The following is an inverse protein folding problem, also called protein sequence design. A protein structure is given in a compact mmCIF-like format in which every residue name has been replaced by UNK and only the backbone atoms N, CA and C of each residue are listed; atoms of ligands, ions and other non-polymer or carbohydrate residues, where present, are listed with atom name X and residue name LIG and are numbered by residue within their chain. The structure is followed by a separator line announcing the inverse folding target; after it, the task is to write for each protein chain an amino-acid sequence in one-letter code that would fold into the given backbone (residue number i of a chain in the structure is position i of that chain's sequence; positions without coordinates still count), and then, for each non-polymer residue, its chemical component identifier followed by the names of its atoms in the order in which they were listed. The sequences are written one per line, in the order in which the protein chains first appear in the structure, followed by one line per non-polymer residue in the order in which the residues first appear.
data_IF_435032907695
#
_entry.id   IF_435032907695
#
_cell.length_a   1.000
_cell.length_b   1.000
_cell.length_c   1.000
_cell.angle_alpha   90.00
_cell.angle_beta   90.00
_cell.angle_gamma   90.00
#
_symmetry.space_group_name_H-M   'P 1'
#
loop_
_entity.id
_entity.type
_entity.pdbx_description
1 polymer ?
#
# COMPACT_ATOMS: atom_id res chain seq x y z
N UNK A 1 -3.44 -9.99 3.28
CA UNK A 1 -1.98 -9.79 4.03
C UNK A 1 -0.34 -9.35 2.86
N UNK A 2 -0.47 -10.22 2.65
CA UNK A 2 0.48 -11.42 1.65
C UNK A 2 0.48 -10.01 0.60
N UNK A 3 -0.24 -9.89 -0.18
CA UNK A 3 -0.55 -9.11 -1.03
C UNK A 3 -0.64 -7.65 -1.06
N UNK A 4 -0.89 -7.64 0.28
CA UNK A 4 -0.70 -5.56 0.57
C UNK A 4 0.85 -5.62 0.75
N UNK A 5 1.51 -7.06 1.66
CA UNK A 5 3.54 -6.71 1.49
C UNK A 5 3.91 -6.54 0.30
N UNK A 6 3.60 -7.24 -0.73
CA UNK A 6 3.90 -7.56 -1.94
C UNK A 6 4.14 -6.49 -3.26
N UNK A 7 3.47 -5.31 -2.72
CA UNK A 7 3.03 -4.23 -3.74
C UNK A 7 4.71 -3.44 -3.86
N UNK A 8 4.95 -2.74 -5.30
CA UNK A 8 5.37 -1.88 -5.26
C UNK A 8 5.78 -0.52 -4.58
N UNK A 9 6.64 -0.25 -4.31
CA UNK A 9 7.19 0.98 -3.39
C UNK A 9 6.95 2.42 -4.83
N UNK A 10 5.56 2.90 -4.37
CA UNK A 10 5.94 4.02 -5.53
C UNK A 10 5.82 5.14 -4.63
N UNK A 11 5.84 5.49 -3.31
CA UNK A 11 6.52 6.91 -2.98
C UNK A 11 6.85 6.61 -1.39
N UNK A 12 7.84 7.39 -0.67
CA UNK A 12 8.44 6.84 0.60
C UNK A 12 8.81 8.16 0.65
N UNK A 13 8.40 8.22 2.40
CA UNK A 13 8.56 9.29 3.69
C UNK A 13 9.69 9.02 4.57
N UNK A 14 10.33 9.89 5.44
CA UNK A 14 11.54 9.93 6.25
C UNK A 14 10.37 9.55 7.47
N UNK A 15 9.18 9.06 7.59
CA UNK A 15 8.31 9.31 8.61
C UNK A 15 7.84 7.90 9.11
N UNK A 16 8.21 7.66 10.75
CA UNK A 16 7.69 6.14 11.27
C UNK A 16 6.34 6.35 11.69
N UNK A 17 6.11 4.66 11.43
CA UNK A 17 4.75 4.90 11.54
C UNK A 17 4.65 3.77 13.26
N UNK A 18 3.42 4.21 13.91
CA UNK A 18 3.34 3.33 14.75
C UNK A 18 1.58 2.87 14.71
N UNK A 19 1.71 1.81 15.39
CA UNK A 19 0.30 1.23 15.87
C UNK A 19 -0.82 2.06 16.64
N UNK A 20 -1.56 2.73 16.18
CA UNK A 20 -2.05 3.63 17.15
C UNK A 20 -3.48 3.07 17.35
N UNK A 21 -4.00 1.80 17.34
CA UNK A 21 -4.26 0.89 18.21
C UNK A 21 -3.91 0.46 19.58
N UNK A 22 -2.66 0.26 19.61
CA UNK A 22 -1.73 -0.70 20.67
C UNK A 22 -1.78 0.29 21.75
N UNK A 23 -2.06 0.10 22.96
CA UNK A 23 -1.37 0.63 23.90
C UNK A 23 -0.18 1.20 24.02
N UNK A 24 0.79 0.03 23.46
CA UNK A 24 2.21 0.63 23.74
C UNK A 24 2.58 1.46 22.58
N UNK A 25 1.78 1.74 21.68
CA UNK A 25 2.21 2.39 20.22
C UNK A 25 2.75 2.13 19.65
N UNK A 26 3.46 0.53 19.41
CA UNK A 26 4.32 -0.37 18.59
C UNK A 26 5.31 0.54 17.19
N UNK A 27 6.18 0.23 16.89
CA UNK A 27 6.96 0.73 15.89
C UNK A 27 6.06 -0.11 15.02
N UNK A 28 5.35 0.33 14.03
CA UNK A 28 5.58 -0.82 12.54
C UNK A 28 6.34 -0.57 11.31
N UNK A 29 6.67 0.43 10.77
CA UNK A 29 8.40 0.81 10.26
C UNK A 29 8.28 2.18 9.31
N UNK A 30 8.80 2.32 8.37
CA UNK A 30 8.46 3.81 7.47
C UNK A 30 7.45 3.60 7.14
N UNK A 31 6.71 4.76 6.92
CA UNK A 31 5.80 5.01 5.86
C UNK A 31 6.35 5.22 4.41
N UNK A 32 5.52 4.37 3.77
CA UNK A 32 6.03 4.41 2.14
C UNK A 32 4.34 3.94 1.26
N UNK A 33 4.44 4.46 0.39
CA UNK A 33 3.08 3.91 -0.39
C UNK A 33 3.30 2.89 -0.92
N UNK A 34 2.80 1.90 -1.67
CA UNK A 34 2.83 0.66 -2.22
C UNK A 34 2.00 0.65 -2.86
N UNK A 35 1.64 -0.33 -4.32
CA UNK A 35 1.09 0.26 -5.40
C UNK A 35 0.67 -1.81 -6.03
N UNK A 36 0.03 -1.58 -7.00
CA UNK A 36 -0.54 -2.92 -7.46
C UNK A 36 -0.14 -2.56 -9.14
N UNK A 37 -0.38 -1.27 -9.51
CA UNK A 37 -0.69 -0.75 -10.77
C UNK A 37 -2.16 0.08 -10.86
N UNK A 38 -3.11 -0.43 -10.07
CA UNK A 38 -4.45 0.13 -10.35
C UNK A 38 -4.91 0.46 -8.91
N UNK A 39 -4.40 0.43 -7.94
CA UNK A 39 -4.75 0.32 -6.57
C UNK A 39 -3.75 0.91 -5.48
N UNK A 40 -3.21 1.90 -4.56
CA UNK A 40 -2.28 2.20 -3.90
C UNK A 40 -3.05 1.93 -2.00
N UNK A 41 -2.03 1.79 -1.48
CA UNK A 41 -1.95 1.61 0.16
C UNK A 41 -0.72 1.83 1.06
N UNK A 42 -1.01 2.09 1.86
CA UNK A 42 -0.10 2.44 2.97
C UNK A 42 0.77 1.57 3.15
N UNK A 43 2.13 1.40 4.08
CA UNK A 43 2.64 0.66 4.44
C UNK A 43 1.87 -0.56 5.48
N UNK A 44 1.35 0.46 6.23
CA UNK A 44 0.55 0.10 8.22
C UNK A 44 -0.65 -0.80 7.87
N UNK A 45 -1.03 -0.61 5.95
CA UNK A 45 -2.50 -0.88 6.08
C UNK A 45 -2.54 -2.56 6.74
N UNK A 46 -1.38 -3.43 5.93
CA UNK A 46 -1.07 -4.91 6.00
C UNK A 46 -1.04 -5.20 7.68
N UNK A 47 -0.51 -4.25 8.57
CA UNK A 47 -0.68 -4.77 9.67
C UNK A 47 -1.51 -4.25 10.57
N UNK A 48 -2.63 -3.89 9.95
CA UNK A 48 -4.03 -3.45 10.78
C UNK A 48 -4.68 -4.62 9.98
N UNK A 49 -4.82 -5.03 9.39
CA UNK A 49 -5.56 -6.06 8.42
C UNK A 49 -4.85 -7.39 9.02
N UNK A 50 -3.61 -7.58 9.69
CA UNK A 50 -3.43 -8.56 10.37
C UNK A 50 -3.53 -8.58 11.39
N UNK A 51 -3.52 -7.58 11.95
CA UNK A 51 -3.46 -7.87 13.84
C UNK A 51 -5.21 -7.66 14.08
N UNK A 52 -5.69 -6.26 13.37
CA UNK A 52 -6.94 -6.50 14.26
C UNK A 52 -8.53 -6.80 13.19
N UNK A 53 -8.15 -7.52 12.22
CA UNK A 53 -8.57 -8.17 10.99
C UNK A 53 -9.50 -6.51 10.67
N UNK A 54 -9.03 -5.94 10.39
CA UNK A 54 -9.84 -4.00 9.57
C UNK A 54 -10.29 -4.75 8.44
N UNK A 55 -11.56 -4.31 7.69
CA UNK A 55 -12.63 -4.56 6.92
C UNK A 55 -11.17 -4.11 5.44
N UNK A 56 -11.32 -4.48 4.54
CA UNK A 56 -11.31 -4.07 3.30
C UNK A 56 -12.32 -3.87 2.22
N UNK A 57 -12.01 -2.74 1.74
CA UNK A 57 -13.37 -2.56 0.07
C UNK A 57 -13.59 -3.68 -0.13
N UNK A 58 -14.82 -4.11 -0.72
CA UNK A 58 -15.08 -5.45 -1.18
C UNK A 58 -14.40 -5.07 -2.99
N UNK A 59 -14.47 -4.13 -3.34
CA UNK A 59 -14.39 -4.62 -4.75
C UNK A 59 -12.55 -4.58 -4.60
N UNK A 60 -11.88 -3.94 -3.49
CA UNK A 60 -10.19 -4.45 -3.39
C UNK A 60 -10.38 -5.73 -3.50
N UNK A 61 -10.75 -6.06 -2.60
CA UNK A 61 -10.80 -8.01 -2.29
C UNK A 61 -11.05 -8.55 -3.28
N UNK A 62 -12.17 -7.80 -4.28
CA UNK A 62 -12.02 -8.75 -5.57
C UNK A 62 -11.32 -8.63 -6.76
N UNK A 63 -10.72 -7.76 -6.76
CA UNK A 63 -9.26 -7.24 -7.43
C UNK A 63 -8.29 -7.89 -6.99
N UNK A 64 -8.17 -8.38 -5.90
CA UNK A 64 -6.94 -9.08 -5.41
C UNK A 64 -6.96 -10.44 -5.83
N UNK A 65 -8.36 -10.89 -6.18
CA UNK A 65 -8.45 -12.21 -5.85
C UNK A 65 -8.68 -12.95 -8.02
N UNK A 66 -9.01 -11.68 -8.19
CA UNK A 66 -8.64 -11.82 -9.89
C UNK A 66 -7.02 -11.88 -10.29
N UNK A 67 -6.60 -11.09 -9.72
CA UNK A 67 -4.78 -11.05 -9.58
C UNK A 67 -3.90 -12.36 -9.28
N UNK A 68 -4.87 -13.45 -8.70
CA UNK A 68 -4.61 -14.50 -8.27
C UNK A 68 -3.41 -14.52 -6.60
N UNK A 69 -3.99 -13.33 -5.73
CA UNK A 69 -2.95 -13.55 -4.90
C UNK A 69 -1.33 -12.48 -4.76
N UNK A 70 -1.29 -12.12 -5.59
CA UNK A 70 -0.09 -12.13 -6.11
C UNK A 70 0.20 -10.56 -7.33
N UNK A 71 0.67 -9.56 -6.60
CA UNK A 71 0.56 -7.88 -7.30
C UNK A 71 1.91 -7.88 -8.52
N UNK A 72 1.64 -7.29 -9.03
CA UNK A 72 2.72 -7.18 -10.39
C UNK A 72 3.62 -6.38 -10.20
N UNK A 73 4.88 -6.94 -10.34
CA UNK A 73 6.10 -6.46 -10.07
C UNK A 73 6.48 -5.13 -11.12
N UNK A 74 6.15 -3.85 -10.72
CA UNK A 74 5.83 -2.97 -11.67
C UNK A 74 7.81 -2.13 -12.14
N UNK A 75 7.93 -1.87 -13.13
CA UNK A 75 9.60 -1.16 -13.58
C UNK A 75 9.13 -0.04 -13.43
N UNK A 76 10.42 0.81 -12.99
CA UNK A 76 10.74 1.82 -12.68
C UNK A 76 9.65 3.15 -13.75
N UNK A 77 9.76 2.67 -15.03
CA UNK A 77 8.76 3.18 -15.91
C UNK A 77 7.00 3.24 -15.76
N UNK A 78 6.54 2.00 -15.16
CA UNK A 78 5.26 1.94 -15.03
C UNK A 78 5.14 2.46 -13.64
N UNK A 79 6.28 2.38 -12.67
CA UNK A 79 5.58 3.62 -11.60
C UNK A 79 5.81 4.79 -11.55
N UNK A 80 6.32 5.34 -12.84
CA UNK A 80 6.14 6.90 -13.28
C UNK A 80 5.06 6.64 -13.58
N UNK A 81 4.08 6.11 -14.60
CA UNK A 81 2.82 6.13 -15.54
C UNK A 81 1.85 6.44 -13.93
N UNK A 82 2.01 5.21 -13.49
CA UNK A 82 1.03 5.40 -12.06
C UNK A 82 1.65 6.78 -10.79
N UNK A 83 2.22 6.86 -10.87
CA UNK A 83 2.12 8.38 -9.93
C UNK A 83 2.05 9.43 -10.54
N UNK A 84 1.86 9.26 -12.19
CA UNK A 84 1.62 10.37 -12.85
C UNK A 84 0.40 10.29 -12.58
N UNK A 85 -0.28 9.39 -12.69
CA UNK A 85 -1.87 9.07 -12.09
C UNK A 85 -2.38 9.44 -11.78
N UNK A 86 -1.47 9.16 -10.20
CA UNK A 86 -2.36 9.23 -8.81
C UNK A 86 -1.99 10.36 -8.23
N UNK A 87 -0.76 10.86 -8.81
CA UNK A 87 -0.30 11.98 -8.06
C UNK A 87 -0.01 13.26 -9.20
N UNK A 88 -0.46 13.61 -10.16
CA UNK A 88 -0.65 14.41 -11.00
C UNK A 88 0.25 15.78 -10.41
N UNK A 89 1.58 16.05 -11.74
CA UNK A 89 2.44 16.94 -11.93
C UNK A 89 1.34 18.17 -11.69
N UNK A 90 0.75 18.89 -10.85
CA UNK A 90 -0.15 20.15 -10.53
C UNK A 90 1.16 21.68 -10.69
N UNK A 91 1.49 21.61 -12.18
CA UNK A 91 2.36 22.27 -11.94
C UNK A 91 1.57 24.16 -12.24
N UNK A 92 1.47 24.51 -11.08
CA UNK A 92 0.66 25.52 -10.90
C UNK A 92 1.47 27.22 -11.70
#
# INVERSE_FOLDING_TARGET
VRYLRAGSVIAATGSAVHDFLSPANEFIGGLQLLTDGEWFWRTDLAHYVERYHVPLDDRFVDHVRLRGGTPPQLSATELEQVADTFFPDDEA
#
